data_IF_915178992407
#
_entry.id   IF_915178992407
#
_cell.length_a   1.000
_cell.length_b   1.000
_cell.length_c   1.000
_cell.angle_alpha   90.00
_cell.angle_beta   90.00
_cell.angle_gamma   90.00
#
_symmetry.space_group_name_H-M   'P 1'
#
loop_
_entity.id
_entity.type
_entity.pdbx_description
1 polymer ?
#
# COMPACT_ATOMS: atom_id res chain seq x y z
N UNK A 1 30.63 -28.93 -3.42
CA UNK A 1 29.38 -28.53 -4.66
C UNK A 1 28.66 -29.74 -4.68
N UNK A 2 27.28 -29.25 -5.58
CA UNK A 2 26.67 -30.75 -5.99
C UNK A 2 26.72 -30.36 -7.14
N UNK A 3 26.86 -31.80 -8.17
CA UNK A 3 26.83 -31.45 -9.36
C UNK A 3 26.12 -31.47 -10.26
N UNK A 4 25.53 -31.07 -11.52
CA UNK A 4 24.28 -30.31 -11.92
C UNK A 4 23.42 -31.86 -12.46
N UNK A 5 24.33 -33.17 -12.39
CA UNK A 5 23.32 -33.96 -12.41
C UNK A 5 22.97 -34.92 -11.77
N UNK A 6 22.78 -34.27 -10.02
CA UNK A 6 22.23 -34.61 -8.66
C UNK A 6 21.75 -33.40 -8.11
N UNK A 7 21.30 -32.73 -8.83
CA UNK A 7 20.64 -31.19 -8.56
C UNK A 7 19.55 -31.92 -8.19
N UNK A 8 18.53 -31.76 -6.97
CA UNK A 8 17.29 -31.83 -6.66
C UNK A 8 16.72 -30.12 -7.12
N UNK A 9 16.31 -30.65 -8.32
CA UNK A 9 15.14 -29.08 -9.01
C UNK A 9 13.48 -29.76 -9.23
N UNK A 10 12.86 -28.91 -10.36
CA UNK A 10 11.42 -28.59 -10.29
C UNK A 10 11.39 -28.17 -11.39
N UNK A 11 10.33 -28.15 -12.40
CA UNK A 11 9.76 -27.57 -13.22
C UNK A 11 8.97 -26.83 -13.06
N UNK A 12 8.85 -25.19 -13.51
CA UNK A 12 7.95 -24.67 -13.41
C UNK A 12 6.46 -24.73 -14.27
N UNK A 13 5.52 -24.32 -12.25
CA UNK A 13 4.46 -24.39 -12.52
C UNK A 13 3.80 -25.37 -11.23
N UNK A 14 5.13 -25.74 -10.57
CA UNK A 14 4.65 -26.61 -9.31
C UNK A 14 4.34 -25.31 -8.40
N UNK A 15 3.23 -25.89 -7.31
CA UNK A 15 2.64 -25.55 -6.03
C UNK A 15 3.92 -25.13 -4.93
N UNK A 16 3.97 -23.83 -4.16
CA UNK A 16 4.43 -24.32 -3.04
C UNK A 16 4.78 -25.21 -2.06
N UNK A 17 3.01 -25.55 -1.82
CA UNK A 17 3.01 -26.87 -1.15
C UNK A 17 3.99 -28.08 -1.86
N UNK A 18 4.15 -28.72 -2.88
CA UNK A 18 4.31 -29.41 -3.99
C UNK A 18 6.24 -29.31 -3.75
N UNK A 19 6.73 -27.86 -4.14
CA UNK A 19 8.09 -27.75 -3.84
C UNK A 19 8.36 -28.22 -2.17
N UNK A 20 7.73 -27.76 -1.30
CA UNK A 20 8.16 -27.78 0.39
C UNK A 20 8.08 -29.36 0.31
N UNK A 21 7.18 -30.30 -0.13
CA UNK A 21 7.03 -31.47 0.05
C UNK A 21 8.74 -32.28 -0.89
N UNK A 22 9.38 -31.67 -1.84
CA UNK A 22 10.61 -32.12 -2.35
C UNK A 22 11.48 -31.71 -2.02
N UNK A 23 11.46 -30.48 -1.28
CA UNK A 23 12.77 -29.79 0.24
C UNK A 23 13.00 -30.75 1.13
N UNK A 24 11.42 -31.14 1.92
CA UNK A 24 11.71 -31.60 2.71
C UNK A 24 12.14 -33.50 2.79
N UNK A 25 11.78 -33.92 1.36
CA UNK A 25 12.07 -35.41 1.33
C UNK A 25 13.51 -35.72 0.76
N UNK A 26 14.11 -34.62 0.58
CA UNK A 26 16.04 -34.62 -0.14
C UNK A 26 16.32 -33.67 1.00
N UNK A 27 15.65 -33.68 2.14
CA UNK A 27 16.75 -32.55 3.01
C UNK A 27 17.80 -31.41 2.93
N UNK A 28 16.74 -30.75 1.89
CA UNK A 28 17.38 -29.94 0.98
C UNK A 28 17.47 -28.17 1.70
N UNK A 29 17.57 -27.15 1.35
CA UNK A 29 17.15 -25.82 1.95
C UNK A 29 16.45 -24.72 1.03
N UNK A 30 16.89 -24.99 -0.28
CA UNK A 30 16.88 -24.91 -1.56
C UNK A 30 16.25 -25.51 -2.87
N UNK A 31 15.44 -25.21 -3.20
CA UNK A 31 14.87 -25.72 -4.85
C UNK A 31 14.75 -25.06 -5.74
N UNK A 32 15.62 -25.14 -6.88
CA UNK A 32 15.73 -24.82 -8.14
C UNK A 32 14.72 -24.87 -9.00
N UNK A 33 13.68 -23.96 -9.38
CA UNK A 33 12.74 -23.99 -10.21
C UNK A 33 13.31 -23.92 -11.83
N UNK A 34 13.08 -24.61 -12.43
CA UNK A 34 13.84 -24.26 -14.04
C UNK A 34 12.51 -24.42 -15.49
N UNK A 35 12.99 -23.74 -15.98
CA UNK A 35 12.31 -23.94 -17.34
C UNK A 35 12.23 -25.66 -18.04
N UNK A 36 11.64 -26.13 -18.97
CA UNK A 36 11.47 -27.06 -20.07
C UNK A 36 12.99 -27.64 -20.91
N UNK A 37 13.76 -26.41 -20.69
CA UNK A 37 15.46 -26.80 -21.34
C UNK A 37 16.13 -26.89 -20.27
N UNK A 38 15.87 -26.39 -19.08
CA UNK A 38 16.77 -26.56 -17.69
C UNK A 38 17.55 -25.28 -16.97
N UNK A 39 16.70 -24.18 -18.24
CA UNK A 39 17.49 -22.91 -17.10
C UNK A 39 16.74 -22.71 -15.94
N UNK A 40 17.52 -22.13 -15.41
CA UNK A 40 17.18 -21.84 -13.77
C UNK A 40 15.83 -20.41 -14.12
N UNK A 41 14.94 -20.52 -13.30
CA UNK A 41 13.49 -19.30 -13.45
C UNK A 41 13.94 -18.81 -11.98
N UNK A 42 13.75 -19.52 -11.12
CA UNK A 42 14.16 -19.24 -9.64
C UNK A 42 14.12 -20.08 -8.40
N UNK A 43 14.21 -19.81 -7.26
CA UNK A 43 14.55 -20.65 -6.52
C UNK A 43 13.80 -20.70 -5.29
N UNK A 44 12.97 -21.52 -4.73
CA UNK A 44 12.05 -21.88 -3.42
C UNK A 44 13.05 -22.19 -2.22
N UNK A 45 12.69 -21.68 -1.15
CA UNK A 45 13.46 -21.66 0.36
C UNK A 45 12.41 -22.65 0.94
N UNK A 46 13.12 -23.33 1.77
CA UNK A 46 12.42 -23.89 2.63
C UNK A 46 12.00 -23.28 3.80
N UNK A 47 12.48 -21.49 3.80
CA UNK A 47 12.06 -21.19 4.76
C UNK A 47 10.92 -20.05 4.25
N UNK A 48 10.37 -20.18 2.93
CA UNK A 48 9.41 -19.56 2.37
C UNK A 48 8.39 -19.95 2.30
N UNK A 49 8.13 -21.16 2.50
CA UNK A 49 6.47 -22.15 3.17
C UNK A 49 6.31 -21.87 4.65
N UNK A 50 7.52 -22.26 5.13
CA UNK A 50 7.42 -21.43 6.78
C UNK A 50 7.00 -20.19 6.90
N UNK A 51 7.56 -19.10 6.42
CA UNK A 51 6.96 -17.48 6.08
C UNK A 51 5.56 -17.46 5.74
N UNK A 52 4.83 -18.49 4.56
CA UNK A 52 4.14 -18.32 4.57
C UNK A 52 2.44 -18.84 5.52
N UNK A 53 3.00 -19.73 6.13
CA UNK A 53 1.98 -20.75 7.26
C UNK A 53 2.04 -19.57 7.88
N UNK A 54 3.06 -18.78 8.39
CA UNK A 54 3.12 -18.20 9.39
C UNK A 54 2.17 -17.03 9.45
N UNK A 55 2.17 -16.12 8.14
CA UNK A 55 1.92 -15.04 7.99
C UNK A 55 0.72 -15.36 6.39
N UNK A 56 0.08 -15.39 6.90
CA UNK A 56 -0.93 -16.29 5.51
C UNK A 56 -2.13 -14.74 5.00
N UNK A 57 -1.92 -13.99 6.07
CA UNK A 57 -2.33 -12.54 5.22
C UNK A 57 -1.18 -11.37 4.80
N UNK A 58 -0.49 -12.12 4.55
CA UNK A 58 0.79 -10.94 4.35
C UNK A 58 0.22 -10.35 2.82
N UNK A 59 0.11 -9.21 2.04
CA UNK A 59 -0.39 -8.63 1.17
C UNK A 59 0.78 -8.78 -0.11
N UNK A 60 0.62 -9.60 -0.48
CA UNK A 60 1.51 -9.93 -2.09
C UNK A 60 0.60 -9.89 -3.60
N UNK A 61 1.17 -9.49 -4.49
CA UNK A 61 1.32 -9.71 -5.41
C UNK A 61 1.35 -10.84 -6.16
N UNK A 62 0.99 -10.97 -7.61
CA UNK A 62 0.83 -12.21 -7.99
C UNK A 62 2.31 -13.42 -8.55
N UNK A 63 3.41 -12.49 -8.54
CA UNK A 63 4.29 -13.00 -8.30
C UNK A 63 5.42 -13.14 -6.87
N UNK A 64 4.13 -13.14 -6.01
CA UNK A 64 4.78 -13.16 -4.30
C UNK A 64 5.71 -12.37 -4.19
N UNK A 65 5.65 -10.79 -4.44
CA UNK A 65 6.54 -9.61 -3.74
C UNK A 65 5.09 -8.72 -3.05
N UNK A 66 5.74 -8.09 -1.97
CA UNK A 66 4.97 -7.12 -1.16
C UNK A 66 4.67 -6.09 -2.29
N UNK A 67 3.56 -5.65 -1.73
CA UNK A 67 2.94 -4.50 -2.41
C UNK A 67 3.50 -3.33 -1.50
N UNK A 68 3.86 -2.26 -2.59
CA UNK A 68 4.72 -1.21 -2.15
C UNK A 68 4.16 0.24 -3.06
N UNK A 69 4.32 1.22 -1.82
CA UNK A 69 3.99 2.06 -2.26
C UNK A 69 4.70 3.64 -2.05
N UNK A 70 4.60 5.13 -2.55
CA UNK A 70 5.99 5.67 -2.80
C UNK A 70 5.29 6.88 -2.58
N UNK A 71 5.36 8.17 -1.43
CA UNK A 71 5.18 9.60 -1.95
C UNK A 71 5.48 10.13 -3.00
N UNK A 72 4.31 11.25 -3.43
CA UNK A 72 4.59 12.10 -4.53
C UNK A 72 4.22 13.44 -4.05
N UNK A 73 4.89 14.75 -5.03
CA UNK A 73 4.71 15.91 -4.14
C UNK A 73 3.57 16.52 -5.88
N UNK A 74 2.94 17.67 -5.01
CA UNK A 74 2.29 18.50 -6.60
C UNK A 74 3.81 19.23 -7.37
N UNK A 75 4.69 19.20 -7.21
CA UNK A 75 6.05 19.80 -7.90
C UNK A 75 6.45 19.22 -8.73
N UNK A 76 6.86 17.68 -8.08
CA UNK A 76 7.89 16.81 -8.86
C UNK A 76 7.25 15.60 -9.48
N UNK A 77 5.66 15.31 -9.36
CA UNK A 77 5.15 14.49 -10.03
C UNK A 77 5.13 14.04 -11.71
N UNK A 78 5.83 14.85 -12.23
CA UNK A 78 5.76 14.63 -13.60
C UNK A 78 7.55 13.71 -14.19
N UNK A 79 8.47 14.18 -13.23
CA UNK A 79 9.78 13.15 -13.18
C UNK A 79 9.42 12.01 -12.50
N UNK A 80 9.00 12.07 -11.27
CA UNK A 80 8.51 11.12 -9.90
C UNK A 80 7.37 9.65 -10.82
N UNK A 81 6.79 10.18 -11.17
CA UNK A 81 6.18 9.35 -11.32
C UNK A 81 6.61 8.04 -12.52
N UNK A 82 7.20 8.58 -13.84
CA UNK A 82 7.37 7.59 -14.41
C UNK A 82 8.60 7.14 -14.40
N UNK A 83 9.34 7.43 -13.20
CA UNK A 83 10.46 6.68 -12.30
C UNK A 83 10.43 5.41 -11.49
N UNK A 84 9.04 6.21 -10.89
CA UNK A 84 8.68 4.93 -9.72
C UNK A 84 7.83 3.83 -10.49
N UNK A 85 6.89 4.04 -11.17
CA UNK A 85 6.24 3.41 -12.31
C UNK A 85 7.59 2.33 -12.98
N UNK A 86 8.64 2.62 -13.36
CA UNK A 86 9.82 2.02 -14.22
C UNK A 86 10.29 1.04 -12.62
N UNK A 87 10.38 1.63 -11.50
CA UNK A 87 10.95 0.95 -10.55
C UNK A 87 9.73 -0.46 -10.11
N UNK A 88 8.38 -0.50 -10.48
CA UNK A 88 7.71 -0.96 -10.15
C UNK A 88 7.15 -0.84 -8.80
N UNK A 89 6.63 0.41 -8.91
CA UNK A 89 5.63 0.85 -7.60
C UNK A 89 4.23 0.24 -8.08
N UNK A 90 3.26 -0.40 -6.96
CA UNK A 90 2.10 -0.71 -7.24
C UNK A 90 0.96 0.53 -6.72
N UNK A 91 1.15 1.28 -5.90
CA UNK A 91 0.55 2.53 -5.74
C UNK A 91 1.37 3.75 -5.28
N UNK A 92 1.13 4.85 -5.44
CA UNK A 92 1.30 6.27 -5.23
C UNK A 92 0.45 6.75 -4.56
N UNK A 93 1.29 8.16 -3.73
CA UNK A 93 -0.03 8.69 -3.01
C UNK A 93 0.78 10.55 -3.13
N UNK A 94 -0.29 11.62 -3.58
CA UNK A 94 0.10 12.65 -3.10
C UNK A 94 0.35 13.37 -1.38
N UNK A 95 1.14 13.45 -0.94
CA UNK A 95 1.40 13.13 0.66
C UNK A 95 1.36 14.71 0.55
N UNK A 96 0.47 15.51 1.37
CA UNK A 96 0.62 17.12 1.91
C UNK A 96 -0.25 17.12 3.05
N UNK A 97 0.37 18.17 3.93
CA UNK A 97 -0.41 18.52 5.40
C UNK A 97 -2.26 19.24 5.07
N UNK A 98 -2.12 19.26 3.68
CA UNK A 98 -3.58 19.80 3.23
C UNK A 98 -3.75 19.32 1.28
N UNK A 99 -4.40 18.71 1.86
CA UNK A 99 -5.03 17.94 0.19
C UNK A 99 -6.28 18.58 -0.54
N UNK A 100 -6.85 19.32 0.36
CA UNK A 100 -8.30 20.17 -0.47
C UNK A 100 -7.76 21.40 -1.63
N UNK A 101 -6.99 20.98 -2.31
CA UNK A 101 -5.95 22.20 -3.00
C UNK A 101 -6.06 22.08 -4.55
N UNK A 102 -6.73 22.87 -5.55
CA UNK A 102 -6.13 22.90 -6.92
C UNK A 102 -4.78 22.47 -7.58
N UNK A 103 -4.26 22.14 -7.04
CA UNK A 103 -2.60 21.30 -7.02
C UNK A 103 -2.68 20.06 -6.59
N UNK A 104 -2.91 19.90 -6.08
CA UNK A 104 -3.72 18.31 -5.75
C UNK A 104 -4.52 17.49 -7.16
N UNK A 105 -5.74 18.78 -7.12
CA UNK A 105 -6.36 18.32 -8.43
C UNK A 105 -6.08 18.19 -9.34
N UNK A 106 -5.01 19.47 -9.67
CA UNK A 106 -3.99 19.25 -11.29
C UNK A 106 -3.56 18.20 -11.42
N UNK A 107 -2.38 17.63 -10.26
CA UNK A 107 -1.73 16.26 -10.07
C UNK A 107 -2.39 15.36 -10.81
N UNK A 108 -3.22 15.04 -10.10
CA UNK A 108 -4.27 14.10 -10.38
C UNK A 108 -4.65 13.70 -11.73
N UNK A 109 -5.27 14.68 -12.40
CA UNK A 109 -5.95 14.77 -13.27
C UNK A 109 -4.24 14.78 -14.57
N UNK A 110 -3.38 15.45 -14.34
CA UNK A 110 -1.92 15.31 -15.60
C UNK A 110 -1.93 13.88 -15.35
N UNK A 111 -1.63 13.45 -14.16
CA UNK A 111 -0.72 11.74 -13.93
C UNK A 111 -2.04 10.91 -14.42
N UNK A 112 -3.31 10.81 -14.59
CA UNK A 112 -4.00 9.66 -15.21
C UNK A 112 -4.28 10.14 -16.34
N UNK A 113 -4.38 11.30 -17.06
CA UNK A 113 -3.68 11.86 -18.52
C UNK A 113 -3.19 10.99 -19.15
N UNK A 114 -1.85 11.13 -18.64
CA UNK A 114 -0.42 10.53 -19.11
C UNK A 114 -0.14 8.81 -18.66
N UNK A 115 -0.51 8.83 -17.33
CA UNK A 115 -0.54 7.43 -17.06
C UNK A 115 -1.68 6.53 -15.81
N UNK A 116 -2.71 6.45 -17.22
CA UNK A 116 -4.34 6.06 -16.47
C UNK A 116 -4.05 4.22 -15.87
N UNK A 117 -3.13 4.09 -16.11
CA UNK A 117 -2.98 2.33 -15.03
C UNK A 117 -2.40 3.01 -13.91
N UNK A 118 -1.47 4.61 -13.74
CA UNK A 118 -1.00 4.50 -12.48
C UNK A 118 -2.22 4.28 -11.14
N UNK A 119 -1.66 4.07 -10.09
CA UNK A 119 -2.95 4.29 -9.11
C UNK A 119 -2.14 5.07 -7.72
N UNK A 120 -3.06 6.30 -7.85
CA UNK A 120 -2.74 7.50 -7.00
C UNK A 120 -3.83 7.54 -5.96
N UNK A 121 -3.59 7.97 -4.79
CA UNK A 121 -3.94 8.58 -3.83
C UNK A 121 -3.85 10.05 -3.23
N UNK A 122 -5.07 10.47 -2.71
CA UNK A 122 -4.39 11.70 -2.33
C UNK A 122 -4.80 12.41 -1.04
N UNK A 123 -3.99 13.39 -0.65
CA UNK A 123 -4.76 13.72 0.51
C UNK A 123 -3.49 14.86 1.28
N UNK A 124 -3.76 15.39 2.79
CA UNK A 124 -4.46 15.11 3.45
C UNK A 124 -6.05 15.68 3.33
N UNK A 125 -7.16 15.20 3.62
CA UNK A 125 -8.25 15.86 4.30
C UNK A 125 -9.03 15.75 5.18
N UNK A 126 -9.82 16.74 5.74
CA UNK A 126 -10.29 16.04 7.37
C UNK A 126 -11.79 16.34 7.23
N UNK A 127 -12.61 16.86 6.23
CA UNK A 127 -13.89 16.89 5.81
C UNK A 127 -14.38 16.11 4.33
N UNK A 128 -16.38 16.29 4.34
CA UNK A 128 -16.98 15.59 3.25
C UNK A 128 -16.69 16.26 1.94
N UNK A 129 -16.02 17.71 2.19
CA UNK A 129 -16.05 18.69 1.15
C UNK A 129 -14.39 18.29 0.20
N UNK A 130 -13.09 17.95 0.96
CA UNK A 130 -11.81 17.81 0.61
C UNK A 130 -12.16 16.38 0.15
N UNK A 131 -12.91 15.35 0.81
CA UNK A 131 -13.10 14.38 0.35
C UNK A 131 -13.57 14.21 -1.57
N UNK A 132 -14.92 14.78 -1.41
CA UNK A 132 -15.47 14.72 -2.73
C UNK A 132 -14.88 15.57 -3.79
N UNK A 133 -13.99 16.78 -3.11
CA UNK A 133 -13.30 17.24 -4.63
C UNK A 133 -11.63 16.47 -4.85
N UNK A 134 -11.34 15.72 -3.82
CA UNK A 134 -10.28 14.32 -4.44
C UNK A 134 -10.69 13.50 -5.22
N UNK A 135 -12.13 13.21 -4.48
CA UNK A 135 -12.80 12.07 -5.34
C UNK A 135 -12.82 12.34 -7.56
N UNK A 136 -13.77 13.42 -7.13
CA UNK A 136 -14.15 13.74 -8.44
C UNK A 136 -12.98 14.46 -9.33
N UNK A 137 -11.95 14.78 -8.51
CA UNK A 137 -10.87 15.02 -9.48
C UNK A 137 -9.77 13.74 -9.85
N UNK A 138 -10.19 12.28 -9.24
CA UNK A 138 -10.09 11.22 -9.81
C UNK A 138 -8.74 10.32 -8.87
N UNK A 139 -8.75 10.83 -7.71
CA UNK A 139 -8.07 9.93 -6.45
C UNK A 139 -8.47 8.58 -6.49
N UNK A 140 -7.66 7.90 -6.77
CA UNK A 140 -7.86 5.69 -6.36
C UNK A 140 -8.06 5.98 -4.88
N UNK A 141 -7.18 6.75 -4.10
CA UNK A 141 -7.91 6.59 -2.55
C UNK A 141 -7.67 7.82 -1.93
N UNK A 142 -8.26 7.99 -0.37
CA UNK A 142 -7.93 9.54 -0.23
C UNK A 142 -7.39 9.15 1.58
N UNK A 143 -6.69 10.33 1.69
CA UNK A 143 -5.96 10.27 2.80
C UNK A 143 -6.70 10.90 3.94
N UNK A 144 -6.50 10.52 5.34
CA UNK A 144 -7.68 11.40 5.91
C UNK A 144 -6.58 11.99 7.14
N UNK A 145 -6.66 12.81 7.76
CA UNK A 145 -5.87 13.29 9.03
C UNK A 145 -4.76 14.46 8.79
N UNK A 146 -5.33 15.51 9.55
CA UNK A 146 -4.00 17.24 9.86
C UNK A 146 -3.90 16.84 10.71
N UNK A 147 -2.29 16.85 10.88
CA UNK A 147 -1.78 17.12 12.12
C UNK A 147 -1.81 16.20 13.88
N UNK A 148 -2.44 15.35 13.08
CA UNK A 148 -2.28 13.78 14.29
C UNK A 148 -1.32 13.18 14.52
N UNK A 149 -0.08 13.53 13.45
CA UNK A 149 0.79 12.49 13.49
C UNK A 149 1.87 13.23 14.87
N UNK A 150 2.70 12.11 15.37
CA UNK A 150 3.74 12.74 16.61
C UNK A 150 4.22 13.59 16.25
N UNK A 151 5.09 14.01 15.43
CA UNK A 151 6.15 14.79 15.09
C UNK A 151 5.24 15.71 14.10
N UNK A 152 4.02 16.16 14.08
CA UNK A 152 3.36 17.01 13.02
C UNK A 152 3.37 18.03 13.80
N UNK A 153 3.91 19.39 13.29
CA UNK A 153 3.42 20.25 13.77
C UNK A 153 2.52 21.49 12.51
N UNK A 154 1.76 20.89 11.63
CA UNK A 154 0.86 21.51 10.81
C UNK A 154 -0.20 22.14 11.91
N UNK A 155 -0.39 21.98 12.73
CA UNK A 155 -1.78 22.32 13.68
C UNK A 155 -1.41 23.52 14.46
N UNK A 156 -0.09 23.32 14.87
CA UNK A 156 0.74 24.69 15.41
C UNK A 156 0.79 25.95 14.42
N UNK A 157 1.07 25.34 13.17
CA UNK A 157 1.83 26.51 12.27
C UNK A 157 1.33 27.17 11.33
N UNK A 158 -0.38 26.17 10.58
CA UNK A 158 -1.24 26.40 9.91
C UNK A 158 -2.55 26.76 10.26
N UNK A 159 -2.78 26.36 11.85
CA UNK A 159 -4.25 26.25 12.80
C UNK A 159 -5.10 26.03 11.78
N UNK A 160 -4.70 24.63 11.30
CA UNK A 160 -5.72 23.83 10.43
C UNK A 160 -5.57 22.14 11.12
N UNK A 161 -6.81 21.93 11.02
CA UNK A 161 -6.85 20.26 11.53
C UNK A 161 -8.00 19.86 12.11
N UNK A 162 -7.86 18.76 12.46
CA UNK A 162 -9.44 18.43 12.85
C UNK A 162 -9.38 17.22 14.07
N UNK A 163 -10.20 16.74 14.85
CA UNK A 163 -9.87 15.18 15.60
C UNK A 163 -10.27 14.11 14.53
N UNK A 164 -9.49 13.27 14.92
CA UNK A 164 -8.68 12.59 13.79
C UNK A 164 -10.24 11.55 13.56
N UNK A 165 -11.18 10.86 14.92
CA UNK A 165 -12.33 10.27 14.86
C UNK A 165 -13.45 11.17 14.21
N UNK A 166 -13.32 12.33 14.69
CA UNK A 166 -14.62 12.60 14.03
C UNK A 166 -14.11 12.84 12.39
N UNK A 167 -12.92 13.70 12.03
CA UNK A 167 -12.56 13.45 10.53
C UNK A 167 -12.94 12.00 9.51
N UNK A 168 -12.62 10.75 10.25
CA UNK A 168 -13.02 9.28 9.59
C UNK A 168 -14.16 9.44 9.63
N UNK A 169 -14.95 9.59 10.30
CA UNK A 169 -16.47 9.40 10.23
C UNK A 169 -17.25 9.97 9.39
N UNK A 170 -17.30 11.54 9.68
CA UNK A 170 -17.50 12.17 7.91
C UNK A 170 -16.99 11.70 6.79
N UNK A 171 -15.91 11.06 6.79
CA UNK A 171 -15.27 11.28 5.69
C UNK A 171 -15.69 9.92 4.59
N UNK A 172 -15.64 9.09 5.95
CA UNK A 172 -16.74 7.55 5.69
C UNK A 172 -17.85 7.87 5.01
N UNK A 173 -18.41 8.24 5.43
CA UNK A 173 -19.90 8.75 5.54
C UNK A 173 -20.06 9.57 4.19
N UNK A 174 -18.98 10.64 3.33
CA UNK A 174 -19.01 10.82 2.54
C UNK A 174 -18.36 9.94 1.43
N UNK A 175 -17.64 9.09 1.49
CA UNK A 175 -17.39 7.80 0.84
C UNK A 175 -18.44 7.09 0.14
N UNK A 176 -19.50 6.74 1.33
CA UNK A 176 -20.56 6.11 1.23
C UNK A 176 -21.63 6.25 0.31
N UNK A 177 -21.46 7.86 0.52
CA UNK A 177 -22.81 8.48 -0.39
C UNK A 177 -22.32 8.76 -1.60
N UNK A 178 -21.41 8.76 -2.01
CA UNK A 178 -20.59 8.95 -3.24
C UNK A 178 -20.34 7.78 -3.88
N UNK A 179 -20.58 6.57 -3.36
CA UNK A 179 -20.55 5.57 -3.90
C UNK A 179 -21.88 5.00 -4.62
N UNK A 180 -22.56 5.69 -3.48
CA UNK A 180 -24.48 5.41 -3.99
C UNK A 180 -24.79 6.45 -4.78
N UNK A 181 -24.18 7.60 -5.21
CA UNK A 181 -24.20 8.70 -6.25
C UNK A 181 -23.78 8.00 -7.32
N UNK A 182 -22.68 7.44 -7.18
CA UNK A 182 -21.56 7.04 -8.52
C UNK A 182 -21.54 5.85 -8.93
N UNK A 183 -21.70 5.33 -8.25
CA UNK A 183 -21.17 3.85 -8.23
C UNK A 183 -19.68 3.14 -8.23
N UNK A 184 -18.98 3.98 -7.77
CA UNK A 184 -17.65 4.10 -7.58
C UNK A 184 -17.14 4.19 -6.09
N UNK A 185 -16.79 3.22 -5.91
CA UNK A 185 -15.81 3.08 -4.38
C UNK A 185 -14.20 4.01 -4.34
N UNK A 186 -14.50 5.02 -3.45
CA UNK A 186 -12.96 5.42 -3.12
C UNK A 186 -12.86 4.92 -1.61
N UNK A 187 -11.62 4.29 -1.72
CA UNK A 187 -11.29 3.66 -0.31
C UNK A 187 -10.76 4.98 0.49
N UNK A 188 -10.49 4.88 1.38
CA UNK A 188 -10.27 5.99 2.63
C UNK A 188 -8.92 5.04 3.28
N UNK A 189 -8.28 5.96 3.74
CA UNK A 189 -6.70 5.69 4.92
C UNK A 189 -6.95 6.58 5.94
N UNK A 190 -7.04 6.05 7.17
CA UNK A 190 -7.17 7.17 8.14
C UNK A 190 -5.46 7.27 8.76
N UNK A 191 -4.82 8.20 8.64
CA UNK A 191 -3.57 8.76 8.89
C UNK A 191 -3.44 9.72 9.93
N UNK A 192 -2.39 9.17 10.75
CA UNK A 192 -1.61 10.02 12.19
C UNK A 192 -2.79 9.58 12.99
N UNK A 193 -1.94 9.51 14.38
CA UNK A 193 -2.29 9.10 15.65
C UNK A 193 -2.51 8.08 16.28
N UNK A 194 -2.13 7.04 15.16
CA UNK A 194 -2.29 5.35 15.85
C UNK A 194 -0.86 4.79 16.39
N UNK A 195 -0.83 4.78 17.58
CA UNK A 195 0.28 4.27 18.15
C UNK A 195 -0.10 3.08 19.18
N UNK A 196 -1.04 2.39 19.07
CA UNK A 196 -1.45 1.14 19.96
C UNK A 196 -2.74 0.38 18.84
N UNK A 197 -2.71 -0.72 18.82
CA UNK A 197 -3.25 -1.73 18.39
C UNK A 197 -4.48 -1.31 18.18
N UNK A 198 -5.49 -0.78 19.12
CA UNK A 198 -7.06 -0.67 19.63
C UNK A 198 -7.33 0.55 18.56
N UNK A 199 -6.36 1.18 18.21
CA UNK A 199 -6.48 2.90 17.58
C UNK A 199 -6.67 1.89 16.29
N UNK A 200 -6.14 0.64 15.86
CA UNK A 200 -5.98 0.56 14.19
C UNK A 200 -7.55 -0.34 14.12
N UNK A 201 -8.09 -0.85 15.25
CA UNK A 201 -9.62 -1.06 15.33
C UNK A 201 -10.23 -0.36 15.64
N UNK A 202 -10.19 0.84 16.26
CA UNK A 202 -11.25 2.36 16.12
C UNK A 202 -10.74 2.88 14.74
N UNK A 203 -10.23 2.93 14.30
CA UNK A 203 -9.93 3.51 12.76
C UNK A 203 -10.95 2.80 11.66
N UNK A 204 -10.85 1.45 11.50
CA UNK A 204 -11.81 0.49 11.21
C UNK A 204 -13.33 0.64 11.33
N UNK A 205 -13.18 0.26 12.93
CA UNK A 205 -14.84 0.63 13.03
C UNK A 205 -15.53 2.28 12.85
N UNK A 206 -14.88 3.11 12.55
CA UNK A 206 -14.97 4.35 12.58
C UNK A 206 -15.30 4.45 10.97
N UNK A 207 -15.03 3.66 10.19
CA UNK A 207 -15.27 2.96 8.76
C UNK A 207 -14.01 3.77 8.14
N UNK A 208 -12.80 3.71 8.33
CA UNK A 208 -11.28 3.62 7.59
C UNK A 208 -11.52 2.01 7.05
N UNK A 209 -11.38 1.92 5.87
CA UNK A 209 -10.72 1.07 4.64
C UNK A 209 -9.34 0.43 5.32
N UNK A 210 -7.97 1.22 5.87
CA UNK A 210 -6.98 0.90 6.06
C UNK A 210 -6.46 2.00 6.58
N UNK A 211 -5.27 1.73 7.38
CA UNK A 211 -4.42 2.79 7.95
C UNK A 211 -3.04 3.25 7.55
N UNK A 212 -2.48 4.24 7.99
CA UNK A 212 -1.00 4.66 7.72
C UNK A 212 -0.44 4.79 9.25
N UNK A 213 0.74 3.66 9.85
CA UNK A 213 1.28 3.57 10.27
C UNK A 213 2.81 3.97 10.58
N UNK A 214 3.14 5.06 11.48
CA UNK A 214 4.75 5.14 10.86
C UNK A 214 5.43 5.13 12.62
N UNK A 215 5.18 5.37 13.48
CA UNK A 215 5.38 5.21 14.82
C UNK A 215 4.99 4.05 15.87
N UNK A 216 3.92 3.80 15.47
CA UNK A 216 3.91 2.16 15.95
C UNK A 216 4.95 1.35 15.24
N UNK A 217 5.10 1.21 13.73
CA UNK A 217 6.22 0.27 13.46
C UNK A 217 7.85 0.67 13.74
N UNK A 218 7.87 2.05 14.28
CA UNK A 218 9.26 1.94 14.72
C UNK A 218 9.56 1.69 16.12
N UNK A 219 8.64 1.79 17.06
CA UNK A 219 8.74 1.08 18.07
C UNK A 219 8.58 -0.35 18.39
N UNK A 220 8.09 -1.07 17.32
CA UNK A 220 8.27 -2.86 17.16
C UNK A 220 9.83 -2.51 16.58
N UNK A 221 10.40 -1.93 16.28
CA UNK A 221 11.09 -2.51 14.94
C UNK A 221 12.97 -2.16 15.98
N UNK A 222 12.74 -1.28 16.72
CA UNK A 222 14.00 -0.52 17.93
C UNK A 222 13.47 -0.71 19.36
N UNK A 223 12.62 -1.92 20.65
CA UNK A 223 12.08 -2.58 21.33
C UNK A 223 12.65 -4.15 20.87
#
# INVERSE_FOLDING_TARGET
>A
MTALKDLVKAEDGITLEEANEIIWKNKINQLPIVDKNGNLLYLVFRKDAASHTEHPLELLDSEKRYIVGAGINTRDYMERVPALLKAGVDVMTLDSSEGFTEWQKRALQDIHAKWPEAKVGAGNVVDAEGFRFLAEAGADFIKIGIGGGSICITREQKGIGRGQATATIEVAKASDDYYKETGIYIPICSDGGIVHDHHVTLALAMGADFVMLGRCIYEIIHN
#
